data_IF_173169927417
#
_entry.id   IF_173169927417
#
_cell.length_a   1.000
_cell.length_b   1.000
_cell.length_c   1.000
_cell.angle_alpha   90.00
_cell.angle_beta   90.00
_cell.angle_gamma   90.00
#
_symmetry.space_group_name_H-M   'P 1'
#
loop_
_entity.id
_entity.type
_entity.pdbx_description
1 polymer ?
#
# COMPACT_ATOMS: atom_id res chain seq x y z
N UNK A 1 11.67 -101.02 13.23
CA UNK A 1 11.22 -99.33 14.45
C UNK A 1 12.00 -99.79 15.77
N UNK A 2 12.64 -99.16 16.61
CA UNK A 2 12.49 -97.54 16.99
C UNK A 2 12.66 -97.29 17.91
N UNK A 3 14.28 -96.92 18.47
CA UNK A 3 15.01 -95.58 19.41
C UNK A 3 14.08 -96.52 20.77
N UNK A 4 15.55 -96.26 21.86
CA UNK A 4 15.13 -96.17 22.71
C UNK A 4 16.88 -95.68 23.03
N UNK A 5 17.08 -94.23 23.00
CA UNK A 5 18.45 -93.24 23.22
C UNK A 5 18.86 -93.44 24.29
N UNK A 6 19.94 -93.53 25.05
CA UNK A 6 20.73 -93.32 26.12
C UNK A 6 20.62 -91.31 25.93
N UNK A 7 20.47 -91.05 26.91
CA UNK A 7 21.29 -89.84 27.48
C UNK A 7 20.84 -89.22 28.93
N UNK A 8 21.31 -88.59 30.23
CA UNK A 8 22.61 -88.87 30.21
C UNK A 8 22.52 -87.52 31.59
N UNK A 9 22.47 -87.69 33.21
CA UNK A 9 23.05 -86.81 33.80
C UNK A 9 24.09 -85.90 34.04
N UNK A 10 23.52 -84.64 33.96
CA UNK A 10 24.58 -83.55 34.08
C UNK A 10 24.00 -82.74 34.99
N UNK A 11 24.63 -83.20 35.96
CA UNK A 11 24.89 -81.98 37.66
C UNK A 11 25.08 -80.33 37.25
N UNK A 12 24.38 -79.45 37.64
CA UNK A 12 24.53 -78.19 37.35
C UNK A 12 24.16 -77.18 38.46
N UNK A 13 24.00 -77.42 39.60
CA UNK A 13 23.99 -76.00 40.70
C UNK A 13 24.81 -74.93 40.05
N UNK A 14 23.98 -73.68 39.03
CA UNK A 14 24.30 -72.95 39.76
C UNK A 14 23.44 -71.56 39.83
N UNK A 15 23.28 -71.26 40.67
CA UNK A 15 22.66 -70.08 41.47
C UNK A 15 22.06 -68.91 40.90
N UNK A 16 21.05 -69.12 39.71
CA UNK A 16 20.83 -67.88 39.04
C UNK A 16 19.80 -67.03 40.29
N UNK A 17 20.86 -66.30 41.08
CA UNK A 17 20.00 -64.71 41.49
C UNK A 17 19.40 -63.99 40.47
N UNK A 18 17.97 -64.46 40.36
CA UNK A 18 17.15 -63.98 39.03
C UNK A 18 16.84 -62.22 40.10
N UNK A 19 17.84 -61.29 39.01
CA UNK A 19 17.77 -59.74 39.69
C UNK A 19 15.64 -59.30 39.43
N UNK A 20 15.17 -59.56 40.55
CA UNK A 20 13.84 -59.00 40.21
C UNK A 20 14.33 -57.62 39.62
N UNK A 21 13.62 -56.97 38.30
CA UNK A 21 13.96 -55.74 38.12
C UNK A 21 12.64 -54.83 38.91
N UNK A 22 12.65 -54.14 39.11
CA UNK A 22 12.12 -53.26 39.99
C UNK A 22 10.99 -53.16 39.31
N UNK A 23 10.02 -53.30 39.15
CA UNK A 23 8.20 -52.99 38.87
C UNK A 23 8.06 -51.72 38.82
N UNK A 24 8.26 -50.97 39.82
CA UNK A 24 7.72 -50.35 40.81
C UNK A 24 8.44 -48.43 40.17
N UNK A 25 9.74 -48.78 39.48
CA UNK A 25 10.38 -47.25 38.69
C UNK A 25 9.40 -47.56 37.29
N UNK A 26 8.82 -48.21 36.21
CA UNK A 26 8.61 -48.15 35.20
C UNK A 26 6.74 -47.01 35.50
N UNK A 27 6.35 -47.34 36.42
CA UNK A 27 4.96 -46.65 36.40
C UNK A 27 5.19 -44.87 36.10
N UNK A 28 6.28 -44.56 37.28
CA UNK A 28 6.41 -43.22 37.74
C UNK A 28 6.74 -42.51 36.35
N UNK A 29 7.61 -43.91 35.43
CA UNK A 29 8.17 -42.45 34.33
C UNK A 29 7.25 -42.64 33.41
N UNK A 30 6.76 -43.59 33.07
CA UNK A 30 5.66 -43.83 31.78
C UNK A 30 4.52 -42.58 32.61
N UNK A 31 4.00 -42.08 33.32
CA UNK A 31 3.37 -40.74 34.04
C UNK A 31 3.97 -39.47 33.66
N UNK A 32 5.33 -39.72 34.06
CA UNK A 32 6.05 -38.37 33.76
C UNK A 32 6.77 -38.29 32.53
N UNK A 33 6.75 -39.09 31.53
CA UNK A 33 7.11 -38.96 29.99
C UNK A 33 5.66 -38.66 29.47
N UNK A 34 4.29 -39.05 29.90
CA UNK A 34 3.50 -38.69 29.23
C UNK A 34 2.85 -37.53 29.86
N UNK A 35 3.15 -37.03 30.70
CA UNK A 35 3.26 -35.41 30.73
C UNK A 35 4.52 -34.15 30.38
N UNK A 36 5.49 -35.09 29.70
CA UNK A 36 6.61 -34.54 29.21
C UNK A 36 6.26 -34.30 27.31
N UNK A 37 5.77 -35.34 27.06
CA UNK A 37 4.94 -35.89 25.91
C UNK A 37 3.82 -34.77 25.57
N UNK A 38 3.13 -34.82 26.68
CA UNK A 38 2.04 -33.97 26.43
C UNK A 38 2.65 -32.57 26.49
N UNK A 39 3.16 -31.77 26.91
CA UNK A 39 4.18 -30.73 27.20
C UNK A 39 4.87 -30.10 25.93
N UNK A 40 5.73 -31.13 24.99
CA UNK A 40 5.98 -31.26 23.68
C UNK A 40 4.94 -30.97 22.87
N UNK A 41 3.98 -32.36 23.02
CA UNK A 41 2.92 -31.98 21.79
C UNK A 41 2.23 -30.76 21.83
N UNK A 42 2.17 -30.13 23.18
CA UNK A 42 1.19 -28.91 23.34
C UNK A 42 2.58 -27.94 22.69
N UNK A 43 3.95 -27.68 23.17
CA UNK A 43 4.83 -27.00 22.47
C UNK A 43 4.86 -27.23 20.94
N UNK A 44 4.82 -27.93 20.56
CA UNK A 44 4.57 -28.33 18.87
C UNK A 44 3.50 -27.88 18.01
N UNK A 45 2.61 -28.35 18.54
CA UNK A 45 0.89 -27.36 18.47
C UNK A 45 1.09 -25.90 18.26
N UNK A 46 1.87 -25.56 19.37
CA UNK A 46 1.95 -23.84 19.72
C UNK A 46 2.95 -23.25 18.31
N UNK A 47 4.33 -23.60 18.05
CA UNK A 47 4.88 -23.64 17.14
C UNK A 47 4.56 -23.78 15.64
N UNK A 48 3.29 -24.94 15.59
CA UNK A 48 3.02 -25.17 13.74
C UNK A 48 1.93 -24.50 13.84
N UNK A 49 1.41 -24.15 15.01
CA UNK A 49 -0.07 -22.74 14.43
C UNK A 49 0.57 -21.59 14.02
N UNK A 50 2.24 -20.77 14.86
CA UNK A 50 2.62 -19.65 14.51
C UNK A 50 3.00 -19.84 12.98
N UNK A 51 3.76 -21.33 12.81
CA UNK A 51 4.49 -21.20 11.50
C UNK A 51 3.66 -20.71 10.48
N UNK A 52 2.16 -21.91 10.55
CA UNK A 52 1.17 -21.74 9.86
C UNK A 52 0.73 -20.27 9.46
N UNK A 53 0.59 -19.61 10.49
CA UNK A 53 -0.02 -18.39 10.53
C UNK A 53 0.99 -17.41 9.59
N UNK A 54 2.46 -17.50 9.48
CA UNK A 54 3.15 -16.81 8.99
C UNK A 54 2.96 -17.11 7.56
N UNK A 55 2.97 -18.46 7.16
CA UNK A 55 3.19 -18.92 5.80
C UNK A 55 1.76 -18.69 5.26
N UNK A 56 0.75 -18.42 5.65
CA UNK A 56 -0.97 -18.47 5.57
C UNK A 56 -0.38 -16.76 4.66
N UNK A 57 0.22 -15.57 6.03
CA UNK A 57 0.07 -14.51 5.81
C UNK A 57 1.08 -14.06 4.54
N UNK A 58 2.09 -14.94 4.15
CA UNK A 58 3.20 -14.84 3.35
C UNK A 58 2.62 -15.23 1.90
N UNK A 59 1.72 -16.38 2.08
CA UNK A 59 1.13 -16.66 0.90
C UNK A 59 -0.27 -15.90 0.40
N UNK A 60 -1.21 -15.44 1.36
CA UNK A 60 -1.88 -14.37 0.94
C UNK A 60 -1.31 -13.09 0.55
N UNK A 61 -0.29 -12.52 0.98
CA UNK A 61 0.53 -11.41 0.39
C UNK A 61 1.36 -11.37 -0.94
N UNK A 62 1.95 -12.65 -1.15
CA UNK A 62 2.73 -12.99 -2.46
C UNK A 62 1.54 -13.41 -3.65
N UNK A 63 0.00 -13.91 -2.95
CA UNK A 63 -1.19 -14.05 -4.25
C UNK A 63 -1.85 -12.89 -4.69
N UNK A 64 -1.70 -11.66 -3.67
CA UNK A 64 -2.25 -10.50 -3.63
C UNK A 64 -1.00 -9.89 -5.15
N UNK A 65 0.09 -9.93 -4.55
CA UNK A 65 1.24 -9.30 -5.07
C UNK A 65 1.71 -10.09 -6.66
N UNK A 66 0.59 -11.15 -7.36
CA UNK A 66 0.67 -12.03 -8.16
C UNK A 66 -0.69 -11.74 -8.85
N UNK A 67 -1.74 -11.70 -8.06
CA UNK A 67 -3.18 -11.37 -9.14
C UNK A 67 -3.01 -9.75 -8.89
N UNK A 68 -2.76 -8.85 -8.48
CA UNK A 68 -2.60 -7.34 -8.71
C UNK A 68 -2.58 -6.92 -10.51
N UNK A 69 -2.48 -8.23 -10.70
CA UNK A 69 -2.59 -7.42 -12.61
C UNK A 69 -4.46 -7.43 -13.03
N UNK A 70 -5.16 -7.21 -12.23
CA UNK A 70 -6.32 -7.25 -12.48
C UNK A 70 -7.71 -7.12 -11.71
N UNK A 71 -8.26 -5.77 -11.81
CA UNK A 71 -9.26 -5.18 -11.16
C UNK A 71 -9.35 -5.20 -9.88
N UNK A 72 -9.47 -3.89 -8.78
CA UNK A 72 -10.63 -3.19 -8.00
C UNK A 72 -10.53 -3.71 -6.76
N UNK A 73 -9.97 -3.55 -5.59
CA UNK A 73 -10.28 -3.11 -4.34
C UNK A 73 -9.31 -2.41 -3.67
N UNK A 74 -9.86 -1.15 -4.15
CA UNK A 74 -10.12 0.06 -2.95
C UNK A 74 -10.14 -0.38 -1.66
N UNK A 75 -8.92 0.14 -0.56
CA UNK A 75 -9.39 0.21 0.61
C UNK A 75 -8.53 -0.43 1.53
N UNK A 76 -6.91 -0.76 1.41
CA UNK A 76 -6.48 -1.78 2.58
C UNK A 76 -5.13 -0.61 2.96
N UNK A 77 -5.97 0.26 4.06
CA UNK A 77 -4.52 0.28 4.97
C UNK A 77 -3.04 0.67 4.29
N UNK A 78 -2.73 2.15 4.39
CA UNK A 78 -1.26 2.37 4.31
C UNK A 78 -0.49 1.22 5.41
N UNK A 79 0.12 0.36 5.06
CA UNK A 79 1.17 -0.35 5.43
C UNK A 79 2.40 0.35 4.76
N UNK A 80 2.90 1.12 6.35
CA UNK A 80 4.09 1.30 5.68
C UNK A 80 5.13 -0.07 5.64
N UNK A 81 5.04 -0.30 4.71
CA UNK A 81 6.13 -1.38 4.21
C UNK A 81 7.59 -0.74 4.78
N UNK A 82 8.18 -1.71 5.59
CA UNK A 82 9.49 -1.60 6.66
C UNK A 82 10.64 -1.16 5.55
N UNK A 83 10.68 -0.30 4.66
CA UNK A 83 11.62 0.44 4.18
C UNK A 83 13.22 0.84 5.15
N UNK A 84 13.31 0.01 5.51
CA UNK A 84 14.84 0.10 5.98
C UNK A 84 15.75 0.81 5.23
N UNK A 85 15.73 1.74 4.68
CA UNK A 85 16.56 2.48 4.01
C UNK A 85 17.01 3.63 4.71
N UNK A 86 18.34 3.91 5.35
CA UNK A 86 19.08 4.71 5.81
C UNK A 86 18.50 6.23 5.45
N UNK A 87 18.04 6.30 4.46
CA UNK A 87 17.99 7.47 3.66
C UNK A 87 16.50 8.15 4.40
N UNK A 88 15.58 6.74 4.62
CA UNK A 88 14.11 7.00 5.32
C UNK A 88 13.98 7.85 6.66
N UNK A 89 15.21 6.96 7.39
CA UNK A 89 15.19 7.33 8.92
C UNK A 89 16.31 8.53 8.97
N UNK A 90 16.61 9.41 7.77
CA UNK A 90 17.26 10.18 7.97
C UNK A 90 15.67 11.39 7.67
N UNK A 91 15.11 11.04 6.57
CA UNK A 91 13.88 12.44 6.28
C UNK A 91 12.77 12.05 7.70
N UNK A 92 12.42 10.78 7.90
CA UNK A 92 12.15 11.17 9.21
C UNK A 92 12.78 11.59 10.41
N UNK A 93 13.64 11.59 10.64
CA UNK A 93 14.62 12.38 12.09
C UNK A 93 14.88 13.86 11.29
N UNK A 94 15.01 14.63 10.35
CA UNK A 94 14.71 15.57 9.74
C UNK A 94 13.36 16.45 10.01
N UNK A 95 12.49 15.61 9.81
CA UNK A 95 11.15 16.18 9.74
C UNK A 95 10.88 16.31 11.07
N UNK A 96 10.98 15.21 12.33
CA UNK A 96 11.03 15.29 14.05
C UNK A 96 11.70 16.15 14.19
N UNK A 97 13.13 16.34 14.04
CA UNK A 97 14.21 17.94 14.45
C UNK A 97 13.13 19.26 13.87
N UNK A 98 12.99 19.27 12.41
CA UNK A 98 11.87 20.60 12.21
C UNK A 98 10.72 20.88 13.37
N UNK A 99 9.79 19.60 13.45
CA UNK A 99 8.64 19.66 14.36
C UNK A 99 9.05 19.48 15.17
N UNK A 100 10.00 19.65 16.29
CA UNK A 100 10.44 19.89 17.28
C UNK A 100 11.07 21.04 17.99
N UNK A 101 11.24 22.09 16.52
CA UNK A 101 12.12 23.04 16.86
C UNK A 101 10.94 24.32 17.28
N UNK A 102 10.05 23.80 15.68
CA UNK A 102 8.74 24.47 15.71
C UNK A 102 7.31 24.08 16.12
N UNK A 103 6.91 24.76 17.50
CA UNK A 103 6.14 24.10 17.98
C UNK A 103 4.59 24.61 17.85
N UNK A 104 4.89 25.64 16.43
CA UNK A 104 3.84 26.53 16.08
C UNK A 104 3.47 25.66 14.65
N UNK A 105 4.23 25.32 14.06
CA UNK A 105 4.27 24.57 12.84
C UNK A 105 3.51 23.14 13.16
N UNK A 106 3.29 22.25 13.95
CA UNK A 106 2.59 21.30 14.22
C UNK A 106 1.29 21.88 14.03
N UNK A 107 0.89 22.94 14.93
CA UNK A 107 -0.54 23.65 15.00
C UNK A 107 -1.11 23.69 13.15
N UNK A 108 -0.06 24.66 12.50
CA UNK A 108 -0.33 25.01 11.49
C UNK A 108 -0.47 24.04 10.34
N UNK A 109 0.42 22.76 10.64
CA UNK A 109 -0.05 21.40 9.54
C UNK A 109 -1.14 21.15 9.39
N UNK A 110 -1.67 20.91 10.82
CA UNK A 110 -3.13 19.90 11.10
C UNK A 110 -4.19 20.67 10.64
N UNK A 111 -3.75 21.93 10.58
CA UNK A 111 -4.96 23.50 10.32
C UNK A 111 -4.78 24.05 8.58
N UNK A 112 -3.44 23.40 7.74
CA UNK A 112 -3.10 23.90 6.48
C UNK A 112 -4.36 24.61 6.13
N UNK A 113 -4.87 25.72 5.41
CA UNK A 113 -5.71 25.70 4.11
C UNK A 113 -5.42 25.60 2.95
N UNK A 114 -6.27 24.45 2.41
CA UNK A 114 -5.18 23.86 1.03
C UNK A 114 -4.94 25.06 0.17
N UNK A 115 -3.94 24.43 -0.30
CA UNK A 115 -3.80 25.46 -1.43
C UNK A 115 -4.63 25.80 -2.42
N UNK A 116 -4.38 26.38 -3.40
CA UNK A 116 -5.23 27.08 -4.44
C UNK A 116 -4.93 25.52 -5.56
N UNK A 117 -3.61 24.82 -5.52
CA UNK A 117 -3.50 23.95 -6.42
C UNK A 117 -3.78 22.83 -5.87
N UNK A 118 -4.07 22.20 -4.41
CA UNK A 118 -4.86 21.24 -3.78
C UNK A 118 -6.09 21.70 -4.20
N UNK A 119 -6.76 22.33 -3.86
CA UNK A 119 -8.44 22.88 -4.60
C UNK A 119 -8.78 22.35 -5.68
N UNK A 120 -8.02 23.03 -6.57
CA UNK A 120 -7.81 22.51 -8.03
C UNK A 120 -7.86 21.07 -8.44
N UNK A 121 -6.85 20.41 -7.60
CA UNK A 121 -6.90 19.01 -8.25
C UNK A 121 -7.61 18.02 -7.50
N UNK A 122 -7.85 18.34 -6.06
CA UNK A 122 -9.00 17.27 -5.44
C UNK A 122 -10.12 17.85 -5.40
N UNK A 123 -10.33 19.14 -5.23
CA UNK A 123 -11.27 19.52 -5.19
C UNK A 123 -12.58 19.47 -6.55
N UNK A 124 -11.98 20.70 -7.24
CA UNK A 124 -12.41 20.88 -8.18
C UNK A 124 -12.45 19.61 -9.44
N UNK A 125 -11.01 19.17 -9.50
CA UNK A 125 -10.81 17.72 -10.60
C UNK A 125 -11.24 16.79 -10.02
N UNK A 126 -11.70 16.72 -8.74
CA UNK A 126 -12.16 15.49 -7.95
C UNK A 126 -10.37 14.21 -7.80
N UNK A 127 -10.02 14.62 -8.38
CA UNK A 127 -8.55 13.34 -8.61
C UNK A 127 -9.10 12.65 -9.97
N UNK A 128 -10.00 12.92 -10.73
CA UNK A 128 -9.90 12.23 -11.99
C UNK A 128 -9.51 12.82 -13.15
N UNK A 129 -8.39 13.22 -12.61
CA UNK A 129 -7.29 13.81 -13.77
C UNK A 129 -6.23 14.40 -13.54
N UNK A 130 -5.15 13.57 -13.92
CA UNK A 130 -3.96 13.92 -14.26
C UNK A 130 -3.77 15.19 -14.67
N UNK A 131 -2.41 15.64 -13.21
CA UNK A 131 -1.84 16.75 -13.72
C UNK A 131 -0.77 16.69 -14.12
N UNK A 132 0.02 17.70 -15.08
CA UNK A 132 1.02 17.80 -15.60
C UNK A 132 1.78 19.32 -14.96
N UNK A 133 2.89 18.94 -13.66
CA UNK A 133 3.22 19.94 -13.26
C UNK A 133 4.48 20.16 -13.95
N UNK A 134 5.07 21.40 -14.01
CA UNK A 134 6.81 22.10 -14.04
C UNK A 134 6.57 22.93 -13.53
N UNK A 135 8.09 23.07 -12.79
CA UNK A 135 8.79 23.92 -12.04
C UNK A 135 7.29 24.61 -10.73
N UNK A 136 6.89 23.63 -10.11
CA UNK A 136 5.59 23.63 -9.35
C UNK A 136 4.54 24.40 -9.67
N UNK A 137 4.42 24.30 -10.98
CA UNK A 137 2.86 25.35 -11.74
C UNK A 137 2.37 23.65 -12.75
N UNK A 138 1.13 24.19 -12.84
CA UNK A 138 0.41 23.51 -13.65
C UNK A 138 0.59 23.85 -14.93
N UNK A 139 1.08 22.90 -15.66
CA UNK A 139 1.11 23.03 -17.50
C UNK A 139 -0.47 22.94 -17.80
N UNK A 140 -1.11 22.07 -17.24
CA UNK A 140 -2.06 21.18 -18.18
C UNK A 140 -2.42 19.88 -17.21
N UNK A 141 -4.17 19.31 -17.55
CA UNK A 141 -4.58 18.12 -16.98
C UNK A 141 -4.85 17.28 -17.78
N UNK A 142 -5.34 16.03 -18.06
CA UNK A 142 -5.74 14.87 -18.70
C UNK A 142 -6.51 14.03 -18.01
N UNK A 143 -7.85 13.65 -18.40
CA UNK A 143 -8.70 12.48 -17.94
C UNK A 143 -7.99 11.60 -17.77
N UNK A 144 -8.19 10.81 -16.44
CA UNK A 144 -7.60 9.46 -16.32
C UNK A 144 -8.56 8.59 -16.62
N UNK A 145 -8.64 7.54 -17.38
CA UNK A 145 -9.74 6.62 -17.89
C UNK A 145 -9.99 5.52 -17.06
N UNK A 146 -8.99 5.27 -15.75
CA UNK A 146 -9.06 4.76 -14.66
C UNK A 146 -10.50 5.36 -13.71
N UNK A 147 -10.85 6.66 -13.85
CA UNK A 147 -11.84 6.69 -12.89
C UNK A 147 -13.15 6.17 -13.39
N UNK A 148 -14.44 5.89 -12.74
CA UNK A 148 -15.35 4.75 -12.79
C UNK A 148 -16.42 5.74 -13.49
N UNK A 149 -16.14 7.08 -12.64
CA UNK A 149 -16.90 8.51 -13.05
C UNK A 149 -16.60 9.12 -14.03
N UNK A 150 -17.16 9.41 -15.33
CA UNK A 150 -16.49 10.17 -16.55
C UNK A 150 -15.88 11.78 -16.17
N UNK A 151 -15.47 12.44 -17.51
CA UNK A 151 -15.36 13.40 -17.52
C UNK A 151 -16.39 14.55 -16.96
N UNK A 152 -15.42 15.66 -16.28
CA UNK A 152 -16.22 16.84 -15.93
C UNK A 152 -16.94 17.66 -16.67
N UNK A 153 -18.04 18.54 -16.22
CA UNK A 153 -18.54 19.51 -16.92
C UNK A 153 -18.04 20.97 -16.85
N UNK A 154 -17.44 21.69 -17.00
CA UNK A 154 -16.97 22.91 -16.87
C UNK A 154 -18.00 24.07 -18.00
N UNK A 155 -18.47 24.24 -16.31
CA UNK A 155 -19.80 25.93 -17.66
C UNK A 155 -19.04 26.81 -17.98
N UNK A 156 -18.19 27.45 -16.72
CA UNK A 156 -17.26 28.49 -17.10
C UNK A 156 -15.98 28.51 -17.30
N UNK A 157 -15.54 27.75 -18.35
CA UNK A 157 -14.34 27.78 -18.62
C UNK A 157 -13.36 28.94 -18.45
N UNK A 158 -13.81 30.27 -18.99
CA UNK A 158 -13.17 31.62 -18.66
C UNK A 158 -12.86 31.90 -17.07
N UNK A 159 -14.02 31.41 -16.66
CA UNK A 159 -14.12 31.65 -14.97
C UNK A 159 -13.30 30.88 -14.11
N UNK A 160 -12.97 29.26 -14.83
CA UNK A 160 -12.37 28.67 -14.44
C UNK A 160 -11.06 29.42 -14.48
N UNK A 161 -10.30 29.44 -15.57
CA UNK A 161 -9.35 30.19 -15.80
C UNK A 161 -8.43 31.49 -15.05
N UNK A 162 -9.93 32.01 -15.00
CA UNK A 162 -9.62 33.51 -13.76
C UNK A 162 -8.69 33.40 -12.42
N UNK A 163 -10.13 32.10 -11.83
CA UNK A 163 -9.65 31.41 -10.70
C UNK A 163 -8.41 30.90 -9.93
N UNK A 164 -8.12 30.00 -11.58
CA UNK A 164 -7.00 29.00 -11.02
C UNK A 164 -5.31 29.99 -11.92
N UNK A 165 -6.00 31.46 -11.63
CA UNK A 165 -4.36 31.88 -13.03
C UNK A 165 -3.51 31.90 -11.89
N UNK A 166 -3.46 31.90 -10.37
CA UNK A 166 -2.44 32.02 -9.95
C UNK A 166 -1.48 30.51 -10.06
N UNK A 167 -2.38 29.33 -10.80
CA UNK A 167 -1.98 28.11 -10.11
C UNK A 167 -0.89 27.68 -11.85
N UNK A 168 -1.11 28.33 -12.60
CA UNK A 168 -0.90 28.07 -14.04
C UNK A 168 0.43 28.26 -14.56
N UNK A 169 1.20 27.94 -15.02
CA UNK A 169 2.45 28.15 -15.42
C UNK A 169 2.94 29.67 -15.72
N UNK A 170 1.97 29.97 -16.75
CA UNK A 170 1.86 31.24 -17.55
C UNK A 170 1.16 32.43 -16.24
N UNK A 171 1.45 33.40 -16.11
CA UNK A 171 0.96 34.33 -15.41
C UNK A 171 0.29 35.51 -15.95
N UNK A 172 -1.59 35.20 -16.65
CA UNK A 172 -1.69 36.15 -17.10
C UNK A 172 -3.04 36.59 -16.27
N UNK A 173 -3.24 37.51 -16.41
CA UNK A 173 -4.50 38.61 -16.10
C UNK A 173 -5.82 38.32 -16.61
N UNK A 174 -6.02 38.59 -17.70
CA UNK A 174 -7.27 38.35 -18.89
C UNK A 174 -7.29 36.91 -19.70
N UNK A 175 -8.50 36.86 -19.74
CA UNK A 175 -8.59 35.32 -20.76
C UNK A 175 -9.67 35.90 -21.60
N UNK A 176 -9.94 35.65 -22.88
CA UNK A 176 -10.78 35.82 -23.87
C UNK A 176 -10.76 34.76 -24.87
N UNK A 177 -11.99 34.27 -25.24
CA UNK A 177 -12.19 32.71 -25.94
C UNK A 177 -11.84 33.14 -27.26
N UNK A 178 -10.75 32.50 -27.81
CA UNK A 178 -10.36 33.08 -29.31
C UNK A 178 -11.13 32.41 -30.57
N UNK A 179 -11.14 30.74 -30.45
CA UNK A 179 -11.22 30.01 -31.45
C UNK A 179 -12.43 28.75 -30.86
N UNK A 180 -13.19 28.36 -31.09
CA UNK A 180 -13.76 26.64 -31.19
C UNK A 180 -13.93 26.29 -32.41
N UNK A 181 -13.17 25.08 -32.63
CA UNK A 181 -13.28 24.04 -33.43
C UNK A 181 -13.33 22.45 -32.88
N UNK A 182 -14.77 22.55 -33.10
CA UNK A 182 -15.59 21.15 -33.02
C UNK A 182 -15.29 20.85 -31.73
N UNK A 183 -14.70 19.62 -31.13
CA UNK A 183 -14.55 19.50 -29.68
C UNK A 183 -13.22 19.95 -29.26
N UNK A 184 -12.59 21.50 -29.50
CA UNK A 184 -11.96 22.07 -28.82
C UNK A 184 -11.97 23.34 -28.78
N UNK A 185 -11.68 24.36 -27.77
CA UNK A 185 -12.24 25.59 -27.35
C UNK A 185 -10.63 26.18 -26.81
N UNK A 186 -9.79 27.13 -27.33
CA UNK A 186 -8.70 27.84 -27.60
C UNK A 186 -9.20 29.16 -26.93
N UNK A 187 -8.55 29.68 -25.78
CA UNK A 187 -8.47 30.47 -24.89
C UNK A 187 -7.12 31.61 -25.40
N UNK A 188 -6.99 32.51 -25.31
CA UNK A 188 -6.33 33.66 -25.54
C UNK A 188 -5.70 33.83 -24.01
N UNK A 189 -5.01 34.00 -22.85
CA UNK A 189 -3.93 34.46 -22.09
C UNK A 189 -3.54 35.66 -22.45
N UNK A 190 -3.82 36.31 -21.92
CA UNK A 190 -3.49 38.21 -22.01
C UNK A 190 -3.04 38.41 -20.57
N UNK A 191 -2.26 39.67 -20.84
CA UNK A 191 -1.71 40.28 -19.88
C UNK A 191 -2.17 41.50 -19.11
N UNK A 192 -2.24 42.27 -18.13
CA UNK A 192 -3.17 43.77 -18.21
C UNK A 192 -3.24 44.46 -18.86
N UNK A 193 -2.05 44.55 -19.81
CA UNK A 193 -1.75 45.60 -21.15
C UNK A 193 -2.26 45.10 -22.07
N UNK A 194 -3.31 43.84 -22.20
CA UNK A 194 -3.64 42.88 -23.71
C UNK A 194 -2.69 42.55 -24.89
N UNK A 195 -1.53 42.04 -24.01
CA UNK A 195 -0.62 41.01 -24.54
C UNK A 195 -1.01 39.90 -24.71
N UNK A 196 -0.62 39.41 -25.57
CA UNK A 196 -0.68 38.00 -25.79
C UNK A 196 0.24 36.89 -25.05
N UNK A 197 0.30 36.27 -23.95
CA UNK A 197 1.04 35.48 -23.46
C UNK A 197 1.08 34.48 -23.33
N UNK A 198 -0.05 33.82 -24.27
CA UNK A 198 0.14 31.83 -24.05
C UNK A 198 -1.24 31.66 -24.53
N UNK A 199 -1.50 30.32 -24.87
CA UNK A 199 -3.16 30.14 -25.23
C UNK A 199 -3.27 28.59 -24.28
N UNK A 200 -4.61 28.65 -24.02
CA UNK A 200 -5.49 27.51 -23.47
C UNK A 200 -6.17 26.55 -24.21
N UNK A 201 -5.97 25.80 -23.94
CA UNK A 201 -6.52 24.68 -25.00
C UNK A 201 -7.34 23.64 -23.83
N UNK A 202 -8.44 23.42 -24.29
CA UNK A 202 -9.64 22.78 -24.01
C UNK A 202 -9.77 21.78 -24.81
N UNK A 203 -9.74 20.24 -24.83
CA UNK A 203 -10.19 19.52 -25.73
C UNK A 203 -11.74 18.75 -24.52
N UNK A 204 -12.76 18.47 -25.43
CA UNK A 204 -13.79 18.41 -24.61
C UNK A 204 -14.40 16.59 -25.59
N UNK A 205 -15.75 16.23 -24.94
CA UNK A 205 -16.03 15.03 -25.36
C UNK A 205 -17.27 15.33 -26.26
N UNK A 206 -18.26 14.62 -26.66
CA UNK A 206 -19.53 14.79 -27.71
C UNK A 206 -20.71 15.60 -26.39
N UNK A 207 -20.68 15.17 -25.11
CA UNK A 207 -21.42 15.94 -24.16
C UNK A 207 -20.42 17.26 -23.62
N UNK A 208 -19.71 17.76 -24.19
CA UNK A 208 -19.19 18.98 -23.34
C UNK A 208 -18.25 18.82 -22.39
N UNK A 209 -18.12 18.02 -22.29
CA UNK A 209 -17.19 17.30 -20.55
C UNK A 209 -15.80 17.76 -20.87
N UNK A 210 -14.62 18.01 -20.25
CA UNK A 210 -13.49 18.46 -20.41
C UNK A 210 -12.56 16.94 -20.26
N UNK A 211 -11.79 16.78 -21.20
CA UNK A 211 -11.52 15.75 -21.38
C UNK A 211 -9.52 16.12 -21.26
N UNK A 212 -9.38 17.11 -21.80
CA UNK A 212 -7.55 17.94 -20.98
C UNK A 212 -7.79 19.27 -21.11
N UNK A 213 -6.54 19.85 -20.73
CA UNK A 213 -6.62 21.36 -20.10
C UNK A 213 -4.84 21.38 -20.75
N UNK A 214 -4.13 21.56 -21.97
CA UNK A 214 -3.28 22.20 -22.19
C UNK A 214 -2.49 23.82 -22.20
N UNK A 215 -1.92 24.33 -21.40
CA UNK A 215 -1.60 25.76 -21.43
C UNK A 215 0.08 25.68 -21.92
N UNK A 216 -0.14 26.72 -23.06
CA UNK A 216 1.29 26.82 -24.07
C UNK A 216 1.77 28.13 -23.97
#
# INVERSE_FOLDING_TARGET
MSNKSVNEKVDGSSDAKVLEFPKAQSIRKRLMDRSQDQKAVLGLSIVSVLVMTVFLNEWIVKSQNGIDAGVNNNRGIASFEDLSSVESIQWEHELAQKLSQEKDVAKSLLAAKPTLKDELVFGFLEGKYRTRVANNRIQGFEFTTASAEGPLVIKEKGEFLKIFKSVFSVPYAKVQLDRREGKQEFYKLLSASNQSLGQALFSLDDEGRVLSLSIQ
#
